data_IF_052451437321
#
_entry.id   IF_052451437321
#
_cell.length_a   1.000
_cell.length_b   1.000
_cell.length_c   1.000
_cell.angle_alpha   90.00
_cell.angle_beta   90.00
_cell.angle_gamma   90.00
#
_symmetry.space_group_name_H-M   'P 1'
#
loop_
_entity.id
_entity.type
_entity.pdbx_description
1 polymer ?
#
# COMPACT_ATOMS: atom_id res chain seq x y z
N UNK A 1 22.55 9.32 -8.02
CA UNK A 1 22.49 10.16 -6.75
C UNK A 1 21.02 9.69 -6.48
N UNK A 2 20.56 9.24 -5.08
CA UNK A 2 19.12 8.77 -4.73
C UNK A 2 18.69 10.03 -4.58
N UNK A 3 17.39 10.18 -4.68
CA UNK A 3 16.31 11.79 -4.77
C UNK A 3 15.33 11.94 -3.82
N UNK A 4 14.11 11.06 -3.92
CA UNK A 4 12.85 10.56 -3.41
C UNK A 4 12.68 9.35 -3.19
N UNK A 5 11.94 8.85 -1.74
CA UNK A 5 11.51 7.28 -1.92
C UNK A 5 10.29 7.43 -3.03
N UNK A 6 10.26 6.54 -3.56
CA UNK A 6 8.82 5.97 -4.38
C UNK A 6 7.87 5.75 -3.43
N UNK A 7 8.08 4.36 -2.20
CA UNK A 7 6.77 3.95 -1.67
C UNK A 7 7.85 3.25 -0.58
N UNK A 8 6.98 2.64 0.48
CA UNK A 8 7.20 1.91 1.65
C UNK A 8 6.46 0.34 1.76
N UNK A 9 7.10 -0.49 1.70
CA UNK A 9 6.33 -1.44 1.83
C UNK A 9 6.37 -2.22 2.70
N UNK A 10 5.05 -2.49 3.11
CA UNK A 10 4.20 -3.29 4.42
C UNK A 10 4.06 -4.39 4.08
N UNK A 11 5.11 -5.49 4.45
CA UNK A 11 4.24 -7.20 4.52
C UNK A 11 3.26 -7.38 5.97
N UNK A 12 1.75 -8.09 5.63
CA UNK A 12 0.70 -7.72 6.27
C UNK A 12 0.11 -9.04 6.01
N UNK A 13 -0.41 -9.95 7.05
CA UNK A 13 -0.78 -11.15 6.99
C UNK A 13 -2.52 -10.93 6.40
N UNK A 14 -3.18 -9.85 6.35
CA UNK A 14 -4.01 -9.67 5.54
C UNK A 14 -4.17 -8.42 5.45
N UNK A 15 -4.45 -8.09 3.61
CA UNK A 15 -4.40 -7.10 3.53
C UNK A 15 -6.14 -6.26 3.90
N UNK A 16 -6.77 -7.26 3.52
CA UNK A 16 -8.31 -6.26 4.23
C UNK A 16 -8.51 -6.09 5.30
N UNK A 17 -7.46 -6.51 6.61
CA UNK A 17 -7.61 -5.70 7.71
C UNK A 17 -6.79 -4.79 7.68
N UNK A 18 -5.57 -4.98 6.79
CA UNK A 18 -4.42 -3.26 7.66
C UNK A 18 -4.77 -2.51 6.70
N UNK A 19 -5.72 -2.48 5.92
CA UNK A 19 -6.77 -1.11 5.01
C UNK A 19 -7.25 -0.58 5.85
N UNK A 20 -7.68 -1.53 6.60
CA UNK A 20 -8.83 -0.28 7.86
C UNK A 20 -8.16 0.47 8.42
N UNK A 21 -6.74 0.40 8.60
CA UNK A 21 -5.98 1.11 9.65
C UNK A 21 -5.71 2.48 9.21
N UNK A 22 -5.44 2.17 7.84
CA UNK A 22 -5.22 3.49 6.66
C UNK A 22 -6.36 4.30 6.27
N UNK A 23 -7.23 3.60 6.26
CA UNK A 23 -8.69 4.30 5.54
C UNK A 23 -9.71 4.62 6.46
N UNK A 24 -9.76 4.10 8.33
CA UNK A 24 -10.88 4.20 8.84
C UNK A 24 -10.29 5.32 10.12
N UNK A 25 -8.87 4.94 10.40
CA UNK A 25 -8.11 5.46 11.31
C UNK A 25 -7.30 6.55 11.34
N UNK A 26 -7.09 6.60 10.02
CA UNK A 26 -5.75 7.61 9.49
C UNK A 26 -7.03 8.31 7.86
N UNK A 27 -7.72 8.19 7.88
CA UNK A 27 -8.46 8.58 6.81
C UNK A 27 -7.77 9.03 5.43
N UNK A 28 -7.25 7.88 5.14
CA UNK A 28 -6.29 7.56 3.36
C UNK A 28 -7.38 6.81 2.95
N UNK A 29 -7.12 6.70 1.26
CA UNK A 29 -7.58 6.04 0.51
C UNK A 29 -6.71 5.05 -0.61
N UNK A 30 -7.71 3.70 -0.60
CA UNK A 30 -6.56 2.38 -1.37
C UNK A 30 -7.31 3.30 -2.79
N UNK A 31 -6.03 3.11 -3.26
CA UNK A 31 -6.32 3.85 -4.88
C UNK A 31 -6.90 2.33 -5.35
N UNK A 32 -6.03 1.26 -5.38
CA UNK A 32 -5.90 -0.05 -6.29
C UNK A 32 -5.68 -0.94 -5.01
N UNK A 33 -5.85 -2.11 -5.89
CA UNK A 33 -5.52 -3.47 -5.41
C UNK A 33 -4.91 -4.54 -6.56
N UNK A 34 -3.49 -4.73 -6.57
CA UNK A 34 -2.96 -5.25 -7.71
C UNK A 34 -2.88 -6.81 -7.15
N UNK A 35 -2.94 -7.70 -8.25
CA UNK A 35 -2.85 -9.03 -7.65
C UNK A 35 -1.38 -9.54 -8.88
N UNK A 36 -0.27 -9.69 -8.20
CA UNK A 36 0.65 -10.38 -8.98
C UNK A 36 0.93 -11.77 -8.68
N UNK A 37 -0.19 -12.47 -10.26
CA UNK A 37 0.14 -13.74 -9.75
C UNK A 37 1.08 -14.74 -10.29
N UNK A 38 2.38 -14.19 -11.13
CA UNK A 38 3.66 -14.73 -11.08
C UNK A 38 4.06 -14.61 -9.71
N UNK A 39 3.86 -13.72 -8.87
CA UNK A 39 4.78 -13.83 -7.29
C UNK A 39 3.56 -14.20 -6.25
N UNK A 40 3.08 -14.18 -6.56
CA UNK A 40 1.25 -14.92 -5.58
C UNK A 40 1.28 -13.74 -4.53
N UNK A 41 1.37 -12.53 -4.52
CA UNK A 41 1.14 -11.62 -4.09
C UNK A 41 0.39 -10.38 -4.07
N UNK A 42 -0.67 -10.24 -3.19
CA UNK A 42 -1.29 -9.19 -3.60
C UNK A 42 -0.89 -7.73 -2.76
N UNK A 43 -1.18 -6.41 -3.35
CA UNK A 43 -0.77 -5.80 -3.36
C UNK A 43 -1.88 -4.67 -3.28
N UNK A 44 -1.96 -3.24 -2.04
CA UNK A 44 -2.91 -2.57 -1.86
C UNK A 44 -2.18 -0.74 -1.74
N UNK A 45 -2.31 -0.42 -2.96
CA UNK A 45 -1.72 0.75 -2.84
C UNK A 45 -2.24 2.06 -2.56
N UNK A 46 -1.45 2.86 -1.88
CA UNK A 46 -2.06 3.75 -0.79
C UNK A 46 -1.30 5.28 -1.10
N UNK A 47 -1.77 6.06 -1.65
CA UNK A 47 -1.37 7.53 -2.11
C UNK A 47 -0.91 8.07 -0.97
N UNK A 48 0.17 8.46 -0.64
CA UNK A 48 0.51 9.55 0.34
C UNK A 48 1.39 10.93 -0.29
N UNK A 49 0.70 11.75 -0.36
CA UNK A 49 1.32 12.76 -1.03
C UNK A 49 2.18 12.17 -2.21
N UNK A 50 3.79 12.65 -2.50
CA UNK A 50 4.65 12.46 -3.66
C UNK A 50 5.28 10.81 -3.30
N UNK A 51 4.40 9.65 -2.58
CA UNK A 51 4.86 8.63 -2.33
C UNK A 51 3.84 7.73 -1.95
N UNK A 52 4.27 6.65 -1.73
CA UNK A 52 2.61 5.40 -1.64
C UNK A 52 3.57 4.58 -0.73
N UNK A 53 1.99 3.94 -0.08
CA UNK A 53 2.55 2.85 0.82
C UNK A 53 1.61 1.48 0.23
N UNK A 54 2.45 0.15 0.31
CA UNK A 54 2.66 -0.65 -0.64
C UNK A 54 1.87 -2.27 0.32
#
# INVERSE_FOLDING_TARGET
>A
MIRKIDHIGIAVNSIEDAVKLYTDALGLKVKDIEIMEAQKVRIALIPVGESKIE
#
